data_IF_749561207538
#
_entry.id   IF_749561207538
#
_cell.length_a   1.000
_cell.length_b   1.000
_cell.length_c   1.000
_cell.angle_alpha   90.00
_cell.angle_beta   90.00
_cell.angle_gamma   90.00
#
_symmetry.space_group_name_H-M   'P 1'
#
loop_
_entity.id
_entity.type
_entity.pdbx_description
1 polymer ?
#
# COMPACT_ATOMS: atom_id res chain seq x y z
N UNK A 1 -0.36 -37.50 48.54
CA UNK A 1 0.01 -37.93 49.69
C UNK A 1 0.81 -36.78 50.71
N UNK A 2 0.25 -35.74 51.61
CA UNK A 2 1.19 -34.67 52.04
C UNK A 2 -0.06 -33.45 52.44
N UNK A 3 -0.77 -33.39 53.52
CA UNK A 3 -1.20 -32.40 54.22
C UNK A 3 -0.24 -32.25 55.32
N UNK A 4 -0.08 -30.96 55.53
CA UNK A 4 0.96 -30.31 56.74
C UNK A 4 0.68 -28.99 56.74
N UNK A 5 0.06 -29.38 57.86
CA UNK A 5 -0.77 -28.04 58.98
C UNK A 5 0.52 -27.53 59.74
N UNK A 6 0.64 -26.08 60.18
CA UNK A 6 0.89 -25.54 61.05
C UNK A 6 1.16 -24.00 61.59
N UNK A 7 -0.12 -23.54 62.58
CA UNK A 7 0.25 -22.27 63.38
C UNK A 7 0.64 -21.20 63.39
N UNK A 8 -0.53 -20.45 63.69
CA UNK A 8 -0.64 -19.90 64.97
C UNK A 8 0.58 -18.72 65.30
N UNK A 9 -0.46 -17.12 65.42
CA UNK A 9 0.35 -16.46 66.25
C UNK A 9 -0.88 -14.75 66.71
N UNK A 10 -1.55 -15.52 67.72
CA UNK A 10 -2.63 -13.96 67.98
C UNK A 10 -1.86 -12.96 68.43
N UNK A 11 -2.84 -11.94 69.08
CA UNK A 11 -3.12 -10.91 70.05
C UNK A 11 -3.34 -9.52 68.92
N UNK A 12 -4.25 -8.91 69.31
CA UNK A 12 -4.75 -8.39 70.29
C UNK A 12 -5.34 -6.83 70.75
N UNK A 13 -6.29 -7.07 70.48
CA UNK A 13 -7.08 -5.08 71.18
C UNK A 13 -6.68 -3.90 69.89
N UNK A 14 -8.35 -3.66 69.90
CA UNK A 14 -9.57 -3.53 70.69
C UNK A 14 -9.20 -1.83 70.70
N UNK A 15 -10.36 -1.11 69.99
CA UNK A 15 -11.20 0.29 70.78
C UNK A 15 -12.34 0.40 70.34
N UNK A 16 -13.09 0.21 71.12
CA UNK A 16 -14.79 0.78 70.66
C UNK A 16 -14.85 2.45 70.34
N UNK A 17 -15.83 2.86 69.68
CA UNK A 17 -16.53 3.91 70.22
C UNK A 17 -18.12 3.52 69.13
N UNK A 18 -18.84 4.16 70.26
CA UNK A 18 -20.32 3.88 69.96
C UNK A 18 -21.43 5.16 69.56
N UNK A 19 -22.81 4.58 69.03
CA UNK A 19 -23.60 5.21 68.83
C UNK A 19 -23.88 6.56 67.83
N UNK A 20 -24.97 6.59 67.09
CA UNK A 20 -26.41 6.31 67.46
C UNK A 20 -27.11 6.54 66.08
N UNK A 21 -28.19 5.73 65.71
CA UNK A 21 -29.03 5.71 64.81
C UNK A 21 -30.65 6.79 65.40
N UNK A 22 -31.25 7.36 63.59
CA UNK A 22 -32.32 8.54 64.32
C UNK A 22 -32.53 8.06 62.90
N UNK A 23 -33.64 7.42 62.34
CA UNK A 23 -34.57 7.86 61.70
C UNK A 23 -35.92 8.87 61.73
N UNK A 24 -36.57 9.47 61.06
CA UNK A 24 -37.51 10.34 61.20
C UNK A 24 -37.61 11.13 59.73
N UNK A 25 -38.83 10.75 59.22
CA UNK A 25 -39.87 11.38 57.86
C UNK A 25 -40.90 11.92 58.93
N UNK A 26 -41.35 12.89 58.31
CA UNK A 26 -42.78 13.57 58.42
C UNK A 26 -43.24 14.48 57.70
N UNK A 27 -44.41 14.34 57.32
CA UNK A 27 -45.11 14.93 55.67
C UNK A 27 -45.76 16.39 55.95
N UNK A 28 -45.84 17.29 54.41
CA UNK A 28 -46.89 18.29 55.08
C UNK A 28 -47.69 18.70 53.77
N UNK A 29 -48.77 18.39 53.26
CA UNK A 29 -49.77 18.90 52.20
C UNK A 29 -50.19 20.14 52.46
N UNK A 30 -50.26 20.77 51.49
CA UNK A 30 -51.41 22.16 51.37
C UNK A 30 -52.12 21.86 49.89
N UNK A 31 -53.24 21.73 49.67
CA UNK A 31 -54.09 21.98 48.86
C UNK A 31 -54.72 23.31 48.13
N UNK A 32 -54.78 23.82 46.71
CA UNK A 32 -55.70 24.32 46.63
C UNK A 32 -56.70 23.97 45.34
N UNK A 33 -57.93 24.06 44.93
CA UNK A 33 -58.88 23.20 43.83
C UNK A 33 -58.91 24.65 42.96
N UNK A 34 -58.87 24.20 41.38
CA UNK A 34 -60.04 24.93 40.95
C UNK A 34 -61.28 23.94 39.64
N UNK A 35 -62.03 23.96 39.76
CA UNK A 35 -62.88 22.75 38.57
C UNK A 35 -63.03 23.17 36.81
N UNK A 36 -63.21 22.42 35.88
CA UNK A 36 -64.22 21.58 35.58
C UNK A 36 -64.48 20.83 34.50
N UNK A 37 -65.27 20.13 34.41
CA UNK A 37 -66.04 19.26 33.51
C UNK A 37 -65.56 18.57 32.26
N UNK A 38 -65.82 17.05 32.46
CA UNK A 38 -66.69 16.36 32.31
C UNK A 38 -67.07 16.36 30.40
N UNK A 39 -66.82 15.12 29.53
CA UNK A 39 -67.33 14.00 29.24
C UNK A 39 -66.72 12.92 28.48
N UNK A 40 -67.14 11.66 28.50
CA UNK A 40 -66.57 10.53 28.02
C UNK A 40 -66.64 10.29 26.64
N UNK A 41 -66.20 8.60 26.47
CA UNK A 41 -67.08 7.98 25.64
C UNK A 41 -65.84 6.90 25.72
N UNK A 42 -66.20 5.10 25.96
CA UNK A 42 -65.79 4.05 26.04
C UNK A 42 -65.97 3.92 24.21
N UNK A 43 -64.94 3.30 23.62
CA UNK A 43 -65.21 2.51 22.61
C UNK A 43 -63.87 1.38 21.99
N UNK A 44 -63.80 0.49 22.73
CA UNK A 44 -62.71 -0.24 21.83
C UNK A 44 -63.45 -1.21 20.62
N UNK A 45 -62.73 -0.78 19.50
CA UNK A 45 -62.94 -1.65 18.42
C UNK A 45 -61.50 -1.87 17.87
N UNK A 46 -60.97 -2.63 18.61
CA UNK A 46 -59.91 -3.90 17.18
C UNK A 46 -59.86 -3.48 15.49
N UNK A 47 -59.12 -2.97 14.92
CA UNK A 47 -58.79 -3.58 13.69
C UNK A 47 -57.30 -2.85 13.69
N UNK A 48 -56.76 -4.20 13.37
CA UNK A 48 -55.07 -3.95 12.55
C UNK A 48 -55.60 -3.62 12.03
N UNK A 49 -54.55 -2.33 11.15
CA UNK A 49 -54.03 -2.03 10.13
C UNK A 49 -53.04 -1.59 10.07
N UNK A 50 -51.56 -2.40 9.75
CA UNK A 50 -50.40 -1.49 9.81
C UNK A 50 -49.95 -1.02 8.02
N UNK A 51 -50.11 0.22 7.99
CA UNK A 51 -49.60 0.68 7.20
C UNK A 51 -48.69 1.61 6.81
N UNK A 52 -47.62 1.06 7.35
CA UNK A 52 -46.09 1.59 6.91
C UNK A 52 -46.49 2.05 5.94
N UNK A 53 -46.74 3.00 5.35
CA UNK A 53 -45.91 4.15 3.84
C UNK A 53 -44.90 4.40 3.92
N UNK A 54 -43.53 3.00 3.68
CA UNK A 54 -42.66 3.78 3.39
C UNK A 54 -42.55 4.30 1.83
N UNK A 55 -43.09 5.38 1.72
CA UNK A 55 -42.77 5.76 0.43
C UNK A 55 -40.91 5.77 0.11
N UNK A 56 -41.04 4.77 -0.70
CA UNK A 56 -39.72 4.59 -1.26
C UNK A 56 -39.75 5.50 -2.62
N UNK A 57 -39.30 6.82 -2.35
CA UNK A 57 -38.85 7.52 -3.05
C UNK A 57 -37.68 7.34 -3.80
N UNK A 58 -37.67 6.55 -5.01
CA UNK A 58 -36.73 6.10 -5.75
C UNK A 58 -36.64 7.24 -6.83
N UNK A 59 -36.14 8.35 -6.27
CA UNK A 59 -35.23 9.60 -6.91
C UNK A 59 -33.98 8.67 -7.99
N UNK A 60 -34.28 8.42 -9.23
CA UNK A 60 -33.32 8.03 -9.95
C UNK A 60 -32.54 9.50 -10.11
N UNK A 61 -31.70 9.53 -9.27
CA UNK A 61 -30.14 10.66 -8.70
C UNK A 61 -29.79 10.04 -9.99
N UNK A 62 -29.61 10.09 -11.30
CA UNK A 62 -28.21 10.17 -12.51
C UNK A 62 -27.56 11.21 -12.08
N UNK A 63 -27.32 10.56 -10.89
CA UNK A 63 -25.56 11.66 -10.57
C UNK A 63 -24.41 11.40 -12.00
N UNK A 64 -23.81 12.80 -12.23
CA UNK A 64 -23.23 12.61 -13.11
C UNK A 64 -21.74 11.83 -13.06
N UNK A 65 -22.17 10.51 -13.47
CA UNK A 65 -20.82 9.85 -13.11
C UNK A 65 -19.75 9.87 -13.38
N UNK A 66 -18.86 10.15 -12.71
CA UNK A 66 -17.54 10.19 -12.96
C UNK A 66 -16.91 9.81 -14.37
N UNK A 67 -16.26 10.90 -15.21
CA UNK A 67 -15.44 10.25 -16.65
C UNK A 67 -14.94 8.99 -16.41
N UNK A 68 -14.87 8.39 -17.16
CA UNK A 68 -14.09 6.69 -17.58
C UNK A 68 -12.75 7.29 -17.75
N UNK A 69 -11.97 6.19 -16.39
CA UNK A 69 -10.53 6.06 -16.48
C UNK A 69 -10.24 5.82 -18.41
N UNK A 70 -9.42 6.55 -19.03
CA UNK A 70 -8.40 6.27 -19.70
C UNK A 70 -7.53 5.01 -19.56
N UNK A 71 -6.94 4.42 -20.28
CA UNK A 71 -6.02 3.78 -19.83
C UNK A 71 -4.13 4.18 -19.68
N UNK A 72 -3.83 3.92 -18.33
CA UNK A 72 -2.62 4.07 -17.91
C UNK A 72 -2.57 5.62 -16.90
N UNK A 73 -4.09 5.80 -16.79
CA UNK A 73 -4.59 7.08 -15.91
C UNK A 73 -3.63 7.16 -14.48
N UNK A 74 -3.74 6.05 -14.14
CA UNK A 74 -2.68 5.67 -12.85
C UNK A 74 -1.47 6.11 -12.61
N UNK A 75 -0.88 5.99 -13.85
CA UNK A 75 0.77 6.19 -14.04
C UNK A 75 1.46 7.28 -12.79
N UNK A 76 2.18 6.90 -12.34
CA UNK A 76 2.71 7.30 -10.80
C UNK A 76 1.89 7.93 -9.82
N UNK A 77 0.75 7.11 -9.75
CA UNK A 77 -0.25 7.31 -9.12
C UNK A 77 -0.44 6.57 -7.99
N UNK A 78 -1.39 6.38 -6.18
CA UNK A 78 -1.57 5.35 -5.61
C UNK A 78 -2.91 4.73 -5.76
N UNK A 79 -3.52 3.64 -6.28
CA UNK A 79 -4.64 3.09 -5.98
C UNK A 79 -4.48 2.13 -4.58
N UNK A 80 -5.30 3.06 -3.86
CA UNK A 80 -5.46 2.86 -1.94
C UNK A 80 -6.60 1.44 -2.05
N UNK A 81 -6.42 0.26 -1.72
CA UNK A 81 -7.39 -0.34 -1.62
C UNK A 81 -7.82 -0.46 0.02
N UNK A 82 -8.62 0.46 0.23
CA UNK A 82 -9.65 0.85 1.88
C UNK A 82 -10.62 -0.47 2.19
N UNK A 83 -10.10 -1.71 2.44
CA UNK A 83 -10.76 -2.38 2.90
C UNK A 83 -11.16 -2.79 4.15
N UNK A 84 -12.26 -1.83 4.83
CA UNK A 84 -12.83 -1.46 5.93
C UNK A 84 -13.39 -2.26 6.54
N UNK A 85 -14.56 -2.72 5.48
CA UNK A 85 -15.36 -3.92 5.58
C UNK A 85 -15.27 -5.34 4.71
N UNK A 86 -14.09 -5.50 4.82
CA UNK A 86 -13.16 -6.48 3.91
C UNK A 86 -13.48 -6.83 2.49
N UNK A 87 -13.17 -7.48 1.98
CA UNK A 87 -12.63 -7.45 0.19
C UNK A 87 -13.21 -8.72 -0.35
N UNK A 88 -14.34 -8.67 -1.60
CA UNK A 88 -14.30 -10.17 -2.10
C UNK A 88 -13.86 -9.69 -3.50
N UNK A 89 -13.97 -10.90 -4.92
CA UNK A 89 -14.09 -10.53 -6.11
C UNK A 89 -14.27 -9.86 -6.37
N UNK A 90 -16.11 -9.60 -6.72
CA UNK A 90 -17.20 -8.82 -7.24
C UNK A 90 -16.91 -7.53 -6.43
N UNK A 91 -16.75 -7.41 -4.84
CA UNK A 91 -16.96 -6.08 -4.75
C UNK A 91 -15.56 -5.26 -5.05
N UNK A 92 -14.42 -6.08 -5.75
CA UNK A 92 -13.15 -5.79 -6.43
C UNK A 92 -13.63 -5.23 -7.36
N UNK A 93 -14.51 -5.76 -8.52
CA UNK A 93 -14.51 -5.38 -9.91
C UNK A 93 -15.63 -4.50 -9.65
N UNK A 94 -16.75 -4.30 -8.80
CA UNK A 94 -17.49 -3.46 -8.30
C UNK A 94 -16.72 -1.76 -8.14
N UNK A 95 -15.90 -2.17 -7.05
CA UNK A 95 -15.01 -0.78 -6.71
C UNK A 95 -14.40 -0.15 -7.74
N UNK A 96 -13.66 -0.75 -8.73
CA UNK A 96 -13.26 -0.45 -9.66
C UNK A 96 -13.88 -0.03 -11.17
N UNK A 97 -14.67 -0.38 -11.16
CA UNK A 97 -15.98 -0.10 -11.75
C UNK A 97 -16.59 1.31 -11.76
N UNK A 98 -16.77 1.69 -10.37
CA UNK A 98 -17.88 2.73 -9.50
C UNK A 98 -16.15 3.91 -9.63
N UNK A 99 -15.07 3.38 -9.67
CA UNK A 99 -13.31 4.51 -10.12
C UNK A 99 -13.68 5.21 -11.14
N UNK A 100 -14.53 4.58 -12.40
CA UNK A 100 -14.23 4.91 -13.78
C UNK A 100 -13.56 3.84 -14.37
N UNK A 101 -13.26 2.68 -14.30
CA UNK A 101 -12.90 1.71 -15.07
C UNK A 101 -14.13 1.32 -16.09
N UNK A 102 -14.01 1.56 -17.53
CA UNK A 102 -14.94 1.18 -18.71
C UNK A 102 -15.57 -0.28 -18.55
N UNK A 103 -16.84 -0.68 -17.96
CA UNK A 103 -17.46 -1.96 -18.16
C UNK A 103 -16.61 -3.02 -19.29
N UNK A 104 -16.78 -2.05 -20.68
CA UNK A 104 -16.28 -2.94 -21.55
C UNK A 104 -14.10 -3.21 -21.32
N UNK A 105 -13.68 -3.06 -20.76
CA UNK A 105 -12.13 -3.78 -20.52
C UNK A 105 -12.30 -4.78 -19.73
N UNK A 106 -13.44 -5.53 -18.76
CA UNK A 106 -13.95 -6.60 -18.53
C UNK A 106 -14.15 -7.11 -18.97
N UNK A 107 -15.24 -7.01 -20.13
CA UNK A 107 -16.21 -7.40 -20.98
C UNK A 107 -15.14 -8.01 -21.85
N UNK A 108 -14.44 -7.33 -22.40
CA UNK A 108 -12.96 -7.62 -23.70
C UNK A 108 -12.55 -9.04 -22.84
N UNK A 109 -11.77 -9.03 -21.43
CA UNK A 109 -10.74 -9.44 -21.13
C UNK A 109 -11.62 -11.31 -20.60
N UNK A 110 -13.00 -11.12 -20.61
CA UNK A 110 -13.75 -12.19 -20.00
C UNK A 110 -13.72 -12.89 -21.08
N UNK A 111 -14.34 -12.13 -22.26
CA UNK A 111 -14.89 -12.79 -23.47
C UNK A 111 -13.71 -13.25 -24.47
N UNK A 112 -12.46 -12.94 -24.04
CA UNK A 112 -11.40 -13.61 -24.65
C UNK A 112 -11.14 -15.18 -24.18
N UNK A 113 -12.01 -15.50 -22.73
CA UNK A 113 -11.55 -16.90 -22.38
C UNK A 113 -12.73 -18.11 -23.21
N UNK A 114 -12.32 -19.35 -22.84
CA UNK A 114 -13.27 -20.39 -23.77
C UNK A 114 -14.36 -20.19 -22.93
N UNK A 115 -15.19 -19.58 -22.24
CA UNK A 115 -16.65 -20.11 -21.05
C UNK A 115 -17.27 -19.45 -21.66
N UNK A 116 -18.38 -20.16 -21.28
CA UNK A 116 -19.90 -19.64 -21.71
C UNK A 116 -20.91 -20.06 -20.54
N UNK A 117 -22.44 -19.82 -20.90
CA UNK A 117 -23.12 -19.93 -20.12
C UNK A 117 -23.77 -19.13 -18.78
N UNK A 118 -22.92 -17.73 -18.69
CA UNK A 118 -23.22 -16.72 -17.58
C UNK A 118 -23.22 -15.45 -18.40
N UNK A 119 -23.82 -14.39 -17.23
CA UNK A 119 -23.93 -13.13 -17.93
C UNK A 119 -23.47 -11.89 -16.87
N UNK A 120 -23.10 -10.55 -17.03
CA UNK A 120 -22.40 -9.93 -16.08
C UNK A 120 -23.51 -8.77 -15.82
N UNK A 121 -23.81 -8.31 -15.05
CA UNK A 121 -24.27 -8.22 -13.94
C UNK A 121 -24.18 -6.89 -13.34
N UNK A 122 -24.07 -5.22 -13.76
CA UNK A 122 -23.83 -4.72 -13.16
C UNK A 122 -25.00 -3.82 -12.47
N UNK A 123 -24.73 -3.27 -11.07
CA UNK A 123 -25.85 -2.41 -10.50
C UNK A 123 -25.75 -1.37 -9.72
N UNK A 124 -26.38 -1.07 -8.62
CA UNK A 124 -26.18 0.00 -7.45
C UNK A 124 -26.72 -0.62 -6.37
N UNK A 125 -25.90 -0.42 -5.33
CA UNK A 125 -26.42 -0.65 -3.94
C UNK A 125 -26.56 0.35 -2.89
N UNK A 126 -27.54 0.53 -2.23
CA UNK A 126 -26.89 1.56 -1.42
C UNK A 126 -26.70 0.77 0.06
N UNK A 127 -26.04 1.28 1.37
CA UNK A 127 -25.01 0.81 2.20
C UNK A 127 -24.93 1.60 2.78
N UNK A 128 -26.02 2.03 4.21
CA UNK A 128 -25.71 3.01 5.11
C UNK A 128 -25.42 4.11 5.01
N UNK A 129 -26.64 4.36 3.61
CA UNK A 129 -26.67 5.92 3.25
C UNK A 129 -24.85 5.76 1.67
N UNK A 130 -24.36 5.12 2.11
CA UNK A 130 -23.26 5.33 0.44
C UNK A 130 -24.20 4.77 -0.77
N UNK A 131 -23.95 5.25 -1.97
CA UNK A 131 -24.39 4.48 -2.93
C UNK A 131 -23.18 4.25 -3.75
N UNK A 132 -23.17 2.67 -3.92
CA UNK A 132 -21.82 1.84 -4.63
C UNK A 132 -22.26 1.43 -6.11
N UNK A 133 -21.48 0.63 -6.50
CA UNK A 133 -21.62 -0.01 -7.74
C UNK A 133 -21.70 -1.24 -6.99
N UNK A 134 -22.45 -2.12 -7.51
CA UNK A 134 -22.71 -3.86 -7.46
C UNK A 134 -22.24 -4.65 -8.49
N UNK A 135 -21.96 -5.75 -8.34
CA UNK A 135 -21.65 -6.50 -9.95
C UNK A 135 -21.67 -8.04 -9.48
N UNK A 136 -22.67 -8.71 -10.79
CA UNK A 136 -22.77 -9.98 -10.06
C UNK A 136 -22.40 -10.72 -11.23
N UNK A 137 -21.94 -12.24 -11.43
CA UNK A 137 -21.74 -12.91 -12.49
C UNK A 137 -23.08 -13.85 -12.06
N UNK A 138 -24.24 -13.91 -13.46
CA UNK A 138 -24.96 -14.78 -13.57
C UNK A 138 -24.70 -16.27 -14.52
N UNK A 139 -25.08 -16.89 -13.75
CA UNK A 139 -24.45 -18.47 -14.29
C UNK A 139 -26.15 -19.06 -14.65
N UNK A 140 -25.84 -19.60 -16.37
CA UNK A 140 -27.34 -20.03 -16.51
C UNK A 140 -27.32 -21.53 -16.17
N UNK A 141 -26.44 -22.98 -16.02
CA UNK A 141 -26.39 -23.50 -15.87
C UNK A 141 -25.29 -24.81 -14.53
N UNK A 142 -25.41 -25.37 -14.26
CA UNK A 142 -24.53 -25.74 -13.01
C UNK A 142 -22.64 -26.31 -14.25
N UNK A 143 -21.87 -25.30 -13.92
CA UNK A 143 -20.84 -25.35 -15.00
C UNK A 143 -19.85 -26.49 -14.28
N UNK A 144 -18.60 -27.34 -14.49
CA UNK A 144 -18.19 -28.07 -15.00
C UNK A 144 -16.86 -27.51 -13.46
N UNK A 145 -16.57 -28.47 -12.87
CA UNK A 145 -15.84 -28.05 -11.49
C UNK A 145 -14.32 -27.97 -12.46
N UNK A 146 -13.09 -27.06 -12.11
CA UNK A 146 -11.77 -26.97 -12.83
C UNK A 146 -10.62 -26.85 -12.56
N UNK A 147 -9.93 -27.84 -12.16
CA UNK A 147 -8.51 -27.59 -11.86
C UNK A 147 -7.75 -26.41 -12.02
N UNK A 148 -6.94 -25.82 -10.62
CA UNK A 148 -5.56 -25.15 -11.20
C UNK A 148 -4.73 -25.22 -12.13
N UNK A 149 -4.69 -26.16 -12.71
CA UNK A 149 -3.85 -26.90 -13.49
C UNK A 149 -4.53 -26.01 -15.14
N UNK A 150 -5.96 -26.29 -15.43
CA UNK A 150 -6.78 -26.74 -16.64
C UNK A 150 -7.14 -25.10 -16.36
N UNK A 151 -7.07 -24.30 -15.83
CA UNK A 151 -7.35 -22.84 -15.48
C UNK A 151 -5.87 -21.90 -15.54
N UNK A 152 -4.84 -22.48 -14.87
CA UNK A 152 -3.67 -21.68 -16.04
C UNK A 152 -3.08 -22.13 -17.50
N UNK A 153 -3.83 -23.18 -17.64
CA UNK A 153 -3.72 -23.67 -19.08
C UNK A 153 -4.25 -22.84 -20.24
N UNK A 154 -5.69 -22.57 -19.53
CA UNK A 154 -6.80 -21.60 -19.83
C UNK A 154 -5.83 -20.33 -20.52
N UNK A 155 -5.76 -19.35 -19.32
CA UNK A 155 -5.33 -18.31 -19.21
C UNK A 155 -3.77 -18.33 -20.19
N UNK A 156 -2.94 -18.94 -19.97
CA UNK A 156 -2.02 -19.09 -20.89
C UNK A 156 -2.06 -19.19 -22.49
N UNK A 157 -3.26 -19.78 -23.13
CA UNK A 157 -3.66 -20.19 -24.18
C UNK A 157 -4.80 -18.97 -24.49
N UNK A 158 -5.46 -18.16 -23.81
CA UNK A 158 -6.48 -17.63 -24.10
C UNK A 158 -5.30 -16.34 -24.73
N UNK A 159 -6.27 -15.02 -25.46
CA UNK A 159 -6.01 -13.85 -26.38
C UNK A 159 -5.95 -13.15 -25.69
N UNK A 160 -5.68 -12.99 -24.27
CA UNK A 160 -5.13 -11.57 -23.38
C UNK A 160 -4.04 -11.04 -23.66
N UNK A 161 -4.10 -9.85 -23.19
CA UNK A 161 -3.31 -8.90 -23.29
C UNK A 161 -2.34 -9.16 -21.98
N UNK A 162 -0.82 -9.37 -22.50
CA UNK A 162 -0.01 -10.08 -21.70
C UNK A 162 0.10 -9.47 -20.35
N UNK A 163 -0.13 -8.84 -19.98
CA UNK A 163 0.06 -8.14 -18.24
C UNK A 163 -1.17 -8.31 -17.74
N UNK A 164 -2.33 -8.39 -18.11
CA UNK A 164 -3.46 -9.19 -17.88
C UNK A 164 -3.55 -10.53 -17.44
N UNK A 165 -2.87 -11.40 -18.89
CA UNK A 165 -2.94 -13.10 -18.57
C UNK A 165 -1.76 -13.08 -17.28
N UNK A 166 -0.93 -12.27 -17.19
CA UNK A 166 0.29 -12.89 -15.93
C UNK A 166 0.14 -12.49 -15.05
N UNK A 167 -1.34 -11.16 -14.77
CA UNK A 167 -1.53 -11.08 -13.31
C UNK A 167 -2.25 -12.09 -12.97
N UNK A 168 -3.62 -12.13 -13.59
CA UNK A 168 -4.63 -13.41 -13.27
C UNK A 168 -4.19 -14.39 -13.43
N UNK A 169 -2.92 -15.36 -13.93
CA UNK A 169 -2.46 -16.08 -13.35
C UNK A 169 -1.17 -16.40 -12.24
N UNK A 170 -1.08 -15.05 -11.69
CA UNK A 170 -0.45 -14.63 -10.10
C UNK A 170 -1.15 -15.07 -9.51
N UNK A 171 -2.72 -13.92 -9.85
CA UNK A 171 -3.80 -14.57 -8.53
C UNK A 171 -4.08 -15.50 -8.33
N UNK A 172 -4.53 -15.99 -9.19
CA UNK A 172 -5.04 -17.77 -9.37
C UNK A 172 -3.65 -18.55 -8.95
N UNK A 173 -2.44 -18.69 -8.89
CA UNK A 173 -1.63 -19.19 -8.54
C UNK A 173 -1.29 -19.06 -6.80
N UNK A 174 -1.58 -17.56 -6.23
CA UNK A 174 -1.84 -17.81 -4.99
C UNK A 174 -2.90 -18.11 -4.31
N UNK A 175 -4.07 -18.31 -4.80
CA UNK A 175 -5.27 -18.97 -4.41
C UNK A 175 -4.49 -20.57 -4.31
N UNK A 176 -4.56 -21.03 -5.52
CA UNK A 176 -3.96 -22.49 -5.92
C UNK A 176 -2.96 -22.72 -4.96
N UNK A 177 -2.37 -22.35 -4.40
CA UNK A 177 -1.31 -22.30 -3.30
C UNK A 177 -1.63 -22.51 -1.56
N UNK A 178 -2.51 -21.45 -1.76
CA UNK A 178 -3.09 -22.02 -0.51
C UNK A 178 -4.01 -23.01 -0.32
N UNK A 179 -4.59 -23.29 -1.62
CA UNK A 179 -5.57 -24.17 -1.56
C UNK A 179 -4.92 -25.63 -0.94
N UNK A 180 -3.83 -26.09 -1.93
CA UNK A 180 -3.06 -27.02 -2.23
C UNK A 180 -2.54 -26.76 -0.44
N UNK A 181 -2.16 -25.90 0.23
CA UNK A 181 -1.35 -26.11 1.48
C UNK A 181 -2.70 -26.55 2.41
N UNK A 182 -3.78 -26.20 2.19
CA UNK A 182 -4.75 -26.67 3.42
C UNK A 182 -5.60 -27.76 2.92
N UNK A 183 -5.42 -28.42 1.45
CA UNK A 183 -5.76 -29.47 1.23
C UNK A 183 -4.53 -30.45 1.42
N UNK A 184 -3.26 -30.42 1.33
CA UNK A 184 -1.73 -31.39 1.43
C UNK A 184 -1.45 -31.72 -0.10
N UNK A 185 -2.65 -31.62 -1.02
CA UNK A 185 -2.47 -31.93 -2.51
C UNK A 185 -1.31 -31.20 -3.38
N UNK A 186 -1.35 -31.97 -4.29
CA UNK A 186 -0.10 -30.69 -5.25
C UNK A 186 -0.96 -29.84 -5.82
N UNK A 187 -0.20 -28.56 -6.36
CA UNK A 187 -0.92 -27.34 -7.15
C UNK A 187 -2.10 -27.96 -8.16
N UNK A 188 -1.01 -28.88 -9.40
CA UNK A 188 -1.42 -28.78 -10.44
C UNK A 188 -3.14 -29.74 -10.21
N UNK A 189 -3.23 -30.41 -8.93
CA UNK A 189 -4.41 -31.37 -8.56
C UNK A 189 -5.56 -30.49 -7.68
N UNK A 190 -5.29 -29.26 -7.57
CA UNK A 190 -6.06 -28.39 -6.68
C UNK A 190 -7.42 -28.34 -7.64
N UNK A 191 -8.65 -28.89 -6.91
CA UNK A 191 -10.15 -28.11 -7.59
C UNK A 191 -10.56 -27.47 -6.82
N UNK A 192 -10.78 -26.15 -7.53
CA UNK A 192 -11.81 -25.27 -6.53
C UNK A 192 -13.20 -25.29 -6.86
N UNK A 193 -13.82 -25.89 -5.51
CA UNK A 193 -14.66 -26.29 -5.58
C UNK A 193 -15.83 -24.94 -5.21
N UNK A 194 -15.22 -23.82 -4.61
CA UNK A 194 -16.07 -22.34 -4.40
C UNK A 194 -15.16 -21.46 -5.52
N UNK A 195 -13.84 -21.53 -5.79
CA UNK A 195 -13.86 -20.58 -6.45
C UNK A 195 -13.10 -21.14 -8.27
N UNK A 196 -13.43 -22.29 -8.77
CA UNK A 196 -13.15 -23.10 -10.02
C UNK A 196 -14.60 -22.39 -11.02
N UNK A 197 -15.75 -21.93 -10.35
CA UNK A 197 -16.48 -21.62 -10.98
C UNK A 197 -16.37 -20.24 -11.85
N UNK A 198 -17.56 -19.72 -12.20
CA UNK A 198 -17.10 -19.06 -13.99
C UNK A 198 -17.23 -17.10 -13.14
N UNK A 199 -17.85 -17.39 -11.41
CA UNK A 199 -17.70 -16.35 -11.17
C UNK A 199 -16.29 -15.70 -10.57
N UNK A 200 -15.58 -16.62 -9.62
CA UNK A 200 -14.22 -16.28 -9.37
C UNK A 200 -13.01 -16.21 -10.14
N UNK A 201 -13.45 -17.05 -12.13
CA UNK A 201 -12.94 -16.37 -13.33
C UNK A 201 -12.93 -14.86 -13.56
N UNK A 202 -13.99 -14.72 -13.79
CA UNK A 202 -14.80 -13.23 -14.06
C UNK A 202 -14.00 -12.43 -12.95
N UNK A 203 -13.92 -12.85 -11.65
CA UNK A 203 -13.78 -11.58 -10.90
C UNK A 203 -12.16 -11.41 -11.00
N UNK A 204 -11.32 -12.75 -10.86
CA UNK A 204 -10.02 -12.52 -11.32
C UNK A 204 -9.58 -12.22 -12.47
N UNK A 205 -9.89 -12.16 -13.65
CA UNK A 205 -9.63 -11.79 -14.87
C UNK A 205 -9.93 -10.42 -15.26
N UNK A 206 -11.18 -10.00 -14.94
CA UNK A 206 -12.31 -8.92 -14.84
C UNK A 206 -11.07 -8.08 -14.08
N UNK A 207 -10.52 -8.36 -12.26
CA UNK A 207 -10.29 -7.63 -11.25
C UNK A 207 -8.68 -7.05 -12.46
N UNK A 208 -7.76 -8.24 -12.79
CA UNK A 208 -6.64 -8.24 -13.44
C UNK A 208 -6.84 -7.29 -14.37
N UNK A 209 -7.73 -7.44 -15.30
CA UNK A 209 -7.83 -6.13 -16.63
C UNK A 209 -7.96 -4.69 -16.00
N UNK A 210 -9.15 -4.38 -14.77
CA UNK A 210 -9.55 -3.55 -14.69
C UNK A 210 -7.84 -2.46 -14.05
N UNK A 211 -6.62 -3.68 -13.23
CA UNK A 211 -5.44 -3.39 -12.62
C UNK A 211 -4.82 -2.60 -13.44
N UNK A 212 -4.95 -3.51 -14.29
CA UNK A 212 -3.56 -3.03 -15.68
C UNK A 212 -4.38 -1.98 -16.19
N UNK A 213 -5.52 -1.73 -16.77
CA UNK A 213 -6.22 -0.74 -17.43
C UNK A 213 -5.81 0.87 -16.66
N UNK A 214 -6.06 0.56 -15.45
CA UNK A 214 -5.74 2.10 -14.18
C UNK A 214 -3.83 2.08 -14.45
N UNK A 215 -3.03 0.73 -13.89
CA UNK A 215 -1.63 1.04 -14.27
C UNK A 215 -1.33 1.90 -12.92
N UNK A 216 -1.78 1.76 -11.58
CA UNK A 216 -1.22 2.63 -10.82
C UNK A 216 -0.69 1.63 -9.75
N UNK A 217 0.38 2.14 -8.95
CA UNK A 217 0.77 1.31 -7.92
C UNK A 217 -0.44 0.63 -6.92
N UNK A 218 -0.37 0.01 -6.43
CA UNK A 218 -1.28 -1.10 -5.44
C UNK A 218 -1.25 -1.24 -4.04
N UNK A 219 -1.72 -0.09 -2.76
CA UNK A 219 -1.29 -0.53 -2.11
C UNK A 219 -2.85 -0.46 -0.91
N UNK A 220 -2.93 -1.60 -0.19
CA UNK A 220 -3.91 -2.09 0.32
C UNK A 220 -3.60 -1.98 2.22
N UNK A 221 -5.20 -1.82 2.94
CA UNK A 221 -5.76 -1.52 4.51
C UNK A 221 -4.90 -2.73 4.72
N UNK A 222 -4.99 -3.00 6.22
CA UNK A 222 -4.77 -4.03 6.88
C UNK A 222 -6.07 -4.69 6.76
N UNK A 223 -6.55 -6.28 6.78
CA UNK A 223 -7.82 -6.60 6.70
C UNK A 223 -8.10 -7.06 7.50
N UNK A 224 -9.41 -6.62 7.98
CA UNK A 224 -10.28 -7.05 8.85
C UNK A 224 -10.98 -8.51 8.69
N UNK A 225 -10.77 -9.38 10.09
CA UNK A 225 -10.73 -10.81 10.56
C UNK A 225 -11.79 -11.09 11.08
N UNK A 226 -12.85 -11.54 11.08
CA UNK A 226 -14.42 -12.03 11.29
C UNK A 226 -13.90 -13.25 12.29
N UNK A 227 -14.91 -13.58 12.59
CA UNK A 227 -15.10 -15.16 13.46
C UNK A 227 -16.11 -15.83 13.40
N UNK A 228 -16.08 -17.07 13.89
CA UNK A 228 -17.12 -18.08 13.86
C UNK A 228 -17.65 -18.48 12.71
N UNK A 229 -18.23 -19.13 12.18
CA UNK A 229 -18.27 -20.41 11.53
C UNK A 229 -19.04 -19.75 9.62
N UNK A 230 -19.12 -20.40 8.62
CA UNK A 230 -19.28 -19.86 7.67
C UNK A 230 -19.73 -21.55 6.67
N UNK A 231 -20.81 -21.82 6.43
CA UNK A 231 -21.26 -22.87 5.58
C UNK A 231 -20.69 -22.48 4.15
N UNK A 232 -19.81 -23.49 4.22
CA UNK A 232 -19.28 -23.70 2.48
C UNK A 232 -19.32 -24.85 2.17
N UNK A 233 -19.42 -25.53 0.39
CA UNK A 233 -19.56 -27.09 -0.01
C UNK A 233 -18.51 -27.92 1.09
N UNK A 234 -17.42 -27.44 1.30
CA UNK A 234 -16.23 -28.22 2.59
C UNK A 234 -17.14 -28.32 3.85
N UNK A 235 -18.87 -28.45 3.94
CA UNK A 235 -18.95 -28.22 5.16
C UNK A 235 -19.25 -26.96 5.86
N UNK A 236 -19.31 -26.94 7.48
CA UNK A 236 -19.36 -25.54 8.36
C UNK A 236 -17.47 -25.19 8.37
N UNK A 237 -17.18 -24.42 7.75
CA UNK A 237 -15.58 -23.73 7.99
C UNK A 237 -15.56 -22.60 9.08
N UNK A 238 -14.77 -22.83 9.95
CA UNK A 238 -14.18 -21.26 10.50
C UNK A 238 -13.72 -20.45 10.04
N UNK A 239 -14.34 -18.93 10.42
CA UNK A 239 -13.58 -17.75 10.17
C UNK A 239 -12.60 -17.11 11.00
N UNK A 240 -11.64 -16.54 10.49
CA UNK A 240 -11.39 -16.81 8.97
C UNK A 240 -11.05 -17.54 8.38
N UNK A 241 -11.83 -18.15 6.61
CA UNK A 241 -11.54 -19.15 6.05
C UNK A 241 -10.44 -19.56 5.88
N UNK A 242 -9.83 -21.12 6.33
CA UNK A 242 -8.67 -21.25 6.12
C UNK A 242 -8.16 -21.21 4.65
N UNK A 243 -8.42 -21.32 3.65
CA UNK A 243 -7.53 -20.34 2.17
C UNK A 243 -7.58 -19.04 2.29
N UNK A 244 -8.33 -18.16 3.24
CA UNK A 244 -8.30 -16.88 3.21
C UNK A 244 -6.82 -16.34 3.95
N UNK A 245 -7.20 -17.23 4.92
CA UNK A 245 -5.83 -17.35 5.70
C UNK A 245 -4.50 -17.52 5.46
N UNK A 246 -4.76 -18.73 4.49
CA UNK A 246 -3.17 -19.29 3.75
C UNK A 246 -3.10 -18.32 2.66
N UNK A 247 -3.75 -17.88 2.03
CA UNK A 247 -3.53 -16.28 1.05
C UNK A 247 -2.72 -14.87 1.53
N UNK A 248 -3.23 -14.23 2.72
CA UNK A 248 -2.79 -13.56 3.62
C UNK A 248 -1.42 -13.67 4.19
N UNK A 249 -0.72 -14.59 4.22
CA UNK A 249 0.51 -14.99 4.78
C UNK A 249 1.71 -13.53 4.59
N UNK A 250 2.05 -13.11 5.41
CA UNK A 250 2.80 -11.78 5.29
C UNK A 250 2.06 -10.21 5.18
N UNK A 251 0.62 -10.47 5.05
CA UNK A 251 -0.38 -9.51 5.00
C UNK A 251 -0.63 -9.26 6.90
N UNK A 252 -0.93 -7.81 6.82
CA UNK A 252 -1.53 -7.42 7.90
C UNK A 252 -2.88 -7.25 8.08
N UNK A 253 -3.55 -7.91 9.40
CA UNK A 253 -4.95 -8.42 9.68
C UNK A 253 -5.29 -7.95 10.83
N UNK A 254 -6.07 -7.59 11.08
CA UNK A 254 -6.87 -7.12 12.41
C UNK A 254 -8.33 -8.09 12.61
N UNK A 255 -8.17 -8.42 14.08
CA UNK A 255 -9.57 -9.07 14.59
C UNK A 255 -10.78 -8.34 14.44
N UNK A 256 -12.19 -8.50 14.54
CA UNK A 256 -13.40 -7.62 14.47
C UNK A 256 -14.07 -8.63 15.14
N UNK A 257 -15.12 -8.10 15.91
CA UNK A 257 -16.54 -8.96 16.73
C UNK A 257 -17.48 -9.04 15.49
N UNK A 258 -17.59 -9.56 14.80
CA UNK A 258 -18.65 -9.96 13.64
C UNK A 258 -18.61 -11.07 12.91
N UNK A 259 -19.74 -12.35 13.27
CA UNK A 259 -20.11 -13.52 12.92
C UNK A 259 -19.63 -13.45 11.32
N UNK A 260 -18.99 -12.76 10.47
CA UNK A 260 -19.38 -12.69 9.11
C UNK A 260 -18.40 -12.93 8.19
N UNK A 261 -17.97 -13.62 7.21
CA UNK A 261 -17.10 -13.67 6.38
C UNK A 261 -16.78 -12.17 5.74
N UNK A 262 -15.50 -11.70 5.83
CA UNK A 262 -15.59 -10.10 5.74
C UNK A 262 -14.37 -10.34 4.39
N UNK A 263 -13.70 -11.22 4.14
CA UNK A 263 -12.61 -11.72 3.00
C UNK A 263 -12.66 -12.53 3.01
N UNK A 264 -13.13 -12.73 1.94
CA UNK A 264 -13.35 -14.29 1.06
C UNK A 264 -12.19 -14.86 0.83
N UNK A 265 -11.66 -15.85 0.06
CA UNK A 265 -10.93 -17.03 -0.56
C UNK A 265 -9.71 -15.69 -1.56
N UNK A 266 -10.88 -15.50 -2.63
CA UNK A 266 -10.56 -14.75 -3.77
C UNK A 266 -10.60 -13.51 -3.60
N UNK A 267 -11.06 -12.24 -2.71
CA UNK A 267 -10.50 -11.34 -1.99
C UNK A 267 -9.20 -11.34 -1.22
N UNK A 268 -8.73 -12.11 -0.71
CA UNK A 268 -7.73 -12.38 -0.06
C UNK A 268 -6.46 -12.81 -1.34
N UNK A 269 -6.74 -13.42 -2.31
CA UNK A 269 -5.39 -13.74 -2.92
C UNK A 269 -5.42 -12.47 -4.06
N UNK A 270 -6.51 -11.78 -4.54
CA UNK A 270 -6.53 -10.36 -5.45
C UNK A 270 -5.65 -9.40 -4.47
N UNK A 271 -6.11 -9.13 -3.45
CA UNK A 271 -4.72 -8.12 -2.55
C UNK A 271 -3.54 -8.53 -1.79
N UNK A 272 -3.33 -9.81 -1.88
CA UNK A 272 -2.53 -9.91 -1.33
C UNK A 272 -1.40 -10.52 -2.99
N UNK A 273 -1.97 -10.68 -4.12
CA UNK A 273 -1.51 -10.50 -4.82
C UNK A 273 -1.08 -9.33 -6.12
N UNK A 274 -1.67 -8.53 -5.77
CA UNK A 274 -1.89 -6.78 -6.31
C UNK A 274 -1.10 -5.96 -5.60
N UNK A 275 -1.54 -5.89 -3.84
CA UNK A 275 -0.63 -4.82 -2.98
C UNK A 275 0.85 -5.04 -3.02
N UNK A 276 1.23 -3.66 -3.67
CA UNK A 276 2.91 -3.51 -3.06
C UNK A 276 3.40 -3.53 -1.68
N UNK A 277 2.51 -2.71 -0.75
CA UNK A 277 2.83 -3.14 0.67
C UNK A 277 1.26 -2.60 1.48
N UNK A 278 0.79 -2.44 2.59
CA UNK A 278 0.14 -2.55 3.51
C UNK A 278 0.03 -1.14 4.55
N UNK A 279 -0.46 0.03 4.76
CA UNK A 279 -0.69 1.04 5.45
C UNK A 279 -2.02 1.19 6.45
N UNK A 280 -2.38 1.83 7.15
CA UNK A 280 -4.00 2.18 7.37
C UNK A 280 -4.76 3.37 7.14
N UNK A 281 -3.77 4.62 6.13
CA UNK A 281 -4.27 5.34 5.54
C UNK A 281 -2.85 5.71 4.54
N UNK A 282 -2.59 6.24 3.09
CA UNK A 282 -1.36 6.19 2.87
C UNK A 282 -1.21 8.10 2.22
N UNK A 283 0.14 8.65 2.53
CA UNK A 283 -0.30 9.74 2.66
C UNK A 283 -0.20 10.10 0.97
N UNK A 284 -0.95 10.83 0.59
CA UNK A 284 -1.81 11.43 -0.95
C UNK A 284 -2.35 12.26 -1.03
N UNK A 285 -2.65 13.01 -2.16
CA UNK A 285 -4.02 13.61 -2.49
C UNK A 285 -5.53 12.59 -3.52
N UNK A 286 -5.92 12.24 -2.83
CA UNK A 286 -7.52 11.75 -3.69
C UNK A 286 -7.53 12.34 -4.83
N UNK A 287 -7.40 11.75 -5.83
CA UNK A 287 -8.34 12.20 -7.47
C UNK A 287 -9.64 11.86 -7.67
N UNK A 288 -10.11 10.30 -7.20
CA UNK A 288 -11.19 9.67 -7.46
C UNK A 288 -11.03 8.56 -6.10
N UNK A 289 -12.60 8.23 -6.35
CA UNK A 289 -13.04 6.99 -5.17
C UNK A 289 -14.00 6.47 -5.99
N UNK A 290 -13.49 5.02 -5.78
CA UNK A 290 -14.81 4.04 -6.19
C UNK A 290 -15.15 3.08 -5.25
N UNK A 291 -16.56 2.60 -5.00
CA UNK A 291 -17.07 2.12 -3.65
C UNK A 291 -17.74 0.65 -4.71
N UNK A 292 -17.38 -0.25 -4.38
CA UNK A 292 -18.00 -1.76 -4.17
C UNK A 292 -18.43 -2.35 -3.68
N UNK A 293 -19.66 -3.10 -3.61
CA UNK A 293 -20.92 -3.10 -2.56
C UNK A 293 -20.99 -4.76 -2.43
N UNK A 294 -20.91 -5.37 -1.60
CA UNK A 294 -20.82 -6.82 -1.15
C UNK A 294 -22.63 -6.99 -0.87
N UNK A 295 -22.67 -8.07 -1.31
CA UNK A 295 -24.20 -8.95 -0.82
C UNK A 295 -24.56 -8.83 0.20
N UNK A 296 -23.48 -8.82 1.21
CA UNK A 296 -24.43 -9.34 2.76
C UNK A 296 -25.14 -7.46 3.52
N UNK A 297 -25.76 -7.46 3.61
CA UNK A 297 -26.12 -6.25 5.09
C UNK A 297 -25.22 -6.79 6.61
N UNK A 298 -24.57 -5.98 6.89
CA UNK A 298 -23.84 -6.29 8.05
C UNK A 298 -24.67 -4.99 9.24
N UNK A 299 -24.66 -5.92 10.57
CA UNK A 299 -24.96 -4.84 11.78
C UNK A 299 -24.89 -3.76 11.97
N UNK A 300 -23.25 -3.31 11.80
CA UNK A 300 -22.42 -2.49 12.75
C UNK A 300 -21.94 -1.48 11.49
N UNK A 301 -21.71 -1.60 10.06
CA UNK A 301 -21.17 -0.98 9.18
C UNK A 301 -21.33 -1.41 7.60
N UNK A 302 -21.27 -0.43 6.90
CA UNK A 302 -21.84 -0.76 5.17
C UNK A 302 -21.14 -2.04 4.64
N UNK A 303 -21.55 -2.83 3.96
CA UNK A 303 -20.92 -3.97 3.64
C UNK A 303 -20.18 -3.14 1.76
N UNK A 304 -19.25 -3.02 1.83
CA UNK A 304 -17.99 -2.11 0.87
C UNK A 304 -16.97 -1.89 1.29
N UNK A 305 -16.50 -2.29 -0.40
CA UNK A 305 -14.57 -1.83 -0.14
C UNK A 305 -14.95 -0.53 -1.20
N UNK A 306 -14.18 0.37 -0.14
CA UNK A 306 -13.40 1.58 -0.64
C UNK A 306 -12.10 1.26 -1.84
N UNK A 307 -12.34 1.89 -3.08
CA UNK A 307 -11.04 2.22 -3.71
C UNK A 307 -10.47 3.54 -3.94
N UNK A 308 -9.31 4.14 -3.94
CA UNK A 308 -9.05 5.71 -3.88
C UNK A 308 -7.86 5.68 -4.45
N UNK A 309 -7.66 6.55 -6.17
CA UNK A 309 -6.82 6.94 -7.01
C UNK A 309 -6.40 8.20 -6.38
N UNK A 310 -5.18 8.36 -6.19
CA UNK A 310 -4.61 9.96 -5.72
C UNK A 310 -3.39 9.45 -6.39
N UNK A 311 -2.66 10.91 -6.28
CA UNK A 311 -1.43 11.19 -6.17
C UNK A 311 -0.64 11.18 -5.14
N UNK A 312 0.91 11.08 -5.06
CA UNK A 312 1.59 10.68 -3.50
C UNK A 312 1.67 11.82 -3.39
N UNK A 313 0.99 12.61 -1.88
CA UNK A 313 1.42 14.09 -1.53
C UNK A 313 2.70 13.80 -0.33
N UNK A 314 4.43 14.80 -1.58
CA UNK A 314 4.86 15.09 -1.05
C UNK A 314 6.26 14.44 -1.14
N UNK A 315 7.10 14.15 -1.41
CA UNK A 315 8.42 13.65 -1.36
C UNK A 315 8.77 13.57 -0.37
N UNK A 316 8.72 12.34 0.11
CA UNK A 316 9.44 11.69 1.45
C UNK A 316 10.24 10.42 0.55
N UNK A 317 11.32 10.60 0.16
CA UNK A 317 11.81 9.24 -0.34
C UNK A 317 12.62 8.89 0.56
N UNK A 318 11.84 7.64 0.88
CA UNK A 318 12.17 6.36 1.63
C UNK A 318 13.42 5.90 0.84
N UNK A 319 14.47 5.33 1.76
CA UNK A 319 15.96 5.63 1.61
C UNK A 319 15.83 4.53 0.19
N UNK A 320 14.80 3.55 0.19
CA UNK A 320 14.84 2.49 -1.23
C UNK A 320 14.25 3.60 -2.42
N UNK A 321 14.00 4.76 -2.89
CA UNK A 321 13.75 5.14 -3.76
C UNK A 321 14.48 6.66 -3.95
N UNK A 322 15.60 7.22 -3.31
CA UNK A 322 16.38 8.28 -3.24
C UNK A 322 17.50 7.18 -4.54
N UNK A 323 17.53 8.56 -5.74
CA UNK A 323 18.55 7.96 -6.41
C UNK A 323 20.14 7.83 -5.53
N UNK A 324 20.49 8.51 -4.59
CA UNK A 324 21.39 9.10 -4.29
C UNK A 324 21.57 9.47 -2.17
N UNK A 325 22.37 8.89 -1.69
CA UNK A 325 22.34 9.23 0.00
C UNK A 325 23.47 9.73 0.19
N UNK A 326 23.55 10.64 1.32
CA UNK A 326 24.80 11.44 1.43
C UNK A 326 24.88 10.56 2.96
N UNK A 327 26.46 9.91 3.45
CA UNK A 327 26.42 9.28 4.68
C UNK A 327 27.29 10.18 5.14
N UNK A 328 27.10 10.32 6.38
CA UNK A 328 28.15 11.41 7.24
C UNK A 328 28.12 11.01 8.55
N UNK A 329 29.21 11.22 9.27
CA UNK A 329 29.47 11.45 10.94
C UNK A 329 30.30 12.23 11.03
N UNK A 330 30.23 12.85 12.58
CA UNK A 330 30.87 13.88 12.77
C UNK A 330 32.08 12.69 14.22
N UNK A 331 32.99 13.46 13.79
CA UNK A 331 34.34 12.51 14.55
C UNK A 331 35.38 14.19 15.22
N UNK A 332 35.53 14.05 16.71
CA UNK A 332 36.20 14.84 17.28
C UNK A 332 37.99 14.42 18.00
N UNK A 333 38.17 12.90 17.87
CA UNK A 333 39.08 12.12 18.39
C UNK A 333 39.62 11.68 17.24
N UNK A 334 40.05 12.13 16.19
CA UNK A 334 40.56 11.77 14.87
C UNK A 334 41.78 12.97 13.82
N UNK A 335 42.70 12.82 13.81
CA UNK A 335 43.58 13.57 12.84
C UNK A 335 43.08 13.72 12.12
N UNK A 336 43.83 15.12 11.09
CA UNK A 336 43.75 15.20 9.90
C UNK A 336 44.43 13.99 8.65
N UNK A 337 45.41 13.68 8.78
CA UNK A 337 45.77 12.58 8.18
C UNK A 337 45.06 11.28 7.84
N UNK A 338 44.20 11.10 8.89
CA UNK A 338 43.20 9.92 9.08
C UNK A 338 42.15 10.75 8.35
N UNK A 339 41.47 11.39 8.57
CA UNK A 339 40.48 12.51 7.70
C UNK A 339 40.76 12.04 6.46
N UNK A 340 42.46 12.31 5.75
CA UNK A 340 42.54 11.81 3.96
C UNK A 340 42.31 10.62 3.85
N UNK A 341 42.95 10.01 4.72
CA UNK A 341 43.11 8.47 4.32
C UNK A 341 41.11 8.12 4.24
N UNK A 342 40.86 8.32 5.42
CA UNK A 342 38.78 7.67 4.92
C UNK A 342 38.52 8.39 3.82
N UNK A 343 39.29 9.57 3.56
CA UNK A 343 37.99 10.02 1.82
C UNK A 343 38.30 9.67 0.76
N UNK A 344 40.07 8.47 0.89
CA UNK A 344 40.45 8.15 -0.24
C UNK A 344 40.07 6.41 -0.05
N UNK A 345 39.32 5.75 1.16
CA UNK A 345 38.83 4.50 1.07
C UNK A 345 37.00 4.77 0.83
N UNK A 346 36.54 5.88 0.99
CA UNK A 346 35.09 5.95 0.81
C UNK A 346 35.26 6.03 -0.58
N UNK A 347 35.92 6.58 -1.40
CA UNK A 347 36.08 6.66 -2.97
C UNK A 347 36.23 5.64 -3.37
N UNK A 348 37.04 4.49 -2.77
CA UNK A 348 37.39 3.24 -3.11
C UNK A 348 36.18 1.87 -2.91
N UNK A 349 35.48 2.67 -1.74
CA UNK A 349 34.04 2.25 -1.96
C UNK A 349 32.97 2.65 -2.53
N UNK A 350 33.64 3.22 -3.37
CA UNK A 350 31.72 3.90 -4.68
C UNK A 350 31.30 5.01 -4.22
N UNK A 351 32.00 5.93 -3.52
CA UNK A 351 31.63 7.31 -3.32
C UNK A 351 31.67 7.77 -4.43
N UNK A 352 31.08 9.00 -4.87
CA UNK A 352 30.84 10.20 -6.36
C UNK A 352 31.26 10.88 -5.64
N UNK A 353 31.09 12.03 -4.00
CA UNK A 353 32.12 12.66 -3.69
C UNK A 353 32.53 12.01 -2.35
N UNK A 354 33.15 12.80 -1.49
CA UNK A 354 33.98 12.51 -0.39
C UNK A 354 34.48 13.94 0.23
N UNK A 355 34.25 14.30 1.40
CA UNK A 355 34.90 15.45 2.13
C UNK A 355 34.81 15.82 3.41
N UNK A 356 35.86 16.49 4.15
CA UNK A 356 35.35 16.87 5.69
C UNK A 356 35.49 17.95 5.83
N UNK A 357 34.60 18.36 6.74
CA UNK A 357 33.47 20.17 6.98
C UNK A 357 34.29 19.98 8.95
N UNK A 358 35.46 20.97 8.97
CA UNK A 358 35.41 21.43 10.12
C UNK A 358 33.96 21.47 11.18
N UNK A 359 33.74 21.61 12.51
CA UNK A 359 33.04 21.70 13.12
C UNK A 359 33.19 21.94 14.64
N UNK A 360 32.72 22.35 15.43
CA UNK A 360 32.71 22.49 16.75
C UNK A 360 31.86 21.40 17.57
N UNK A 361 32.29 20.27 18.23
CA UNK A 361 31.22 19.71 19.26
C UNK A 361 31.33 20.21 20.75
N UNK A 362 30.40 19.49 21.61
CA UNK A 362 30.06 19.76 23.04
C UNK A 362 31.42 19.56 22.90
N UNK A 363 31.90 20.76 24.85
CA UNK A 363 32.87 20.73 25.29
C UNK A 363 34.00 21.67 24.66
N UNK A 364 33.61 22.24 23.55
CA UNK A 364 34.29 23.29 22.93
C UNK A 364 34.95 22.41 22.16
N UNK A 365 35.13 21.23 21.53
CA UNK A 365 35.99 20.40 20.77
C UNK A 365 35.89 20.60 19.29
N UNK A 366 37.21 21.15 19.17
CA UNK A 366 37.20 21.15 17.46
C UNK A 366 37.11 19.48 16.44
N UNK A 367 36.62 19.66 15.83
CA UNK A 367 35.63 17.83 14.97
C UNK A 367 35.67 18.20 13.78
N UNK A 368 35.43 16.71 12.95
CA UNK A 368 35.62 17.12 11.70
C UNK A 368 33.74 16.29 11.57
N UNK A 369 32.86 16.74 10.14
CA UNK A 369 32.08 16.21 9.59
C UNK A 369 32.72 15.21 8.36
N UNK A 370 33.19 13.81 8.60
CA UNK A 370 32.93 13.44 7.04
C UNK A 370 32.09 12.82 6.76
N UNK A 371 32.05 13.15 5.50
CA UNK A 371 31.01 13.07 4.54
C UNK A 371 31.24 12.44 3.06
N UNK A 372 30.41 11.26 2.64
CA UNK A 372 30.51 11.25 1.48
C UNK A 372 28.82 10.78 0.74
N UNK A 373 28.92 11.28 -0.71
CA UNK A 373 27.28 11.24 -1.61
C UNK A 373 27.89 9.62 -2.24
N UNK A 374 26.87 9.12 -2.04
CA UNK A 374 26.78 7.72 -2.97
C UNK A 374 25.73 7.89 -3.76
N UNK A 375 25.61 6.70 -4.60
CA UNK A 375 24.59 6.52 -5.55
C UNK A 375 23.96 5.21 -4.30
N UNK A 376 22.40 5.30 -3.82
CA UNK A 376 21.74 4.29 -3.56
C UNK A 376 22.60 2.48 -2.96
N UNK A 377 22.45 2.11 -4.55
CA UNK A 377 23.18 0.74 -4.03
C UNK A 377 24.41 0.32 -3.53
N UNK A 378 25.33 2.05 -3.61
CA UNK A 378 26.93 1.73 -3.02
C UNK A 378 26.59 2.51 -1.97
N UNK A 379 25.20 3.15 -1.03
CA UNK A 379 25.67 3.59 0.19
C UNK A 379 25.59 2.70 1.28
N UNK A 380 25.18 1.15 1.53
CA UNK A 380 25.71 0.59 2.51
C UNK A 380 27.35 0.08 2.76
N UNK A 381 28.06 0.09 1.39
CA UNK A 381 29.51 -0.01 1.35
C UNK A 381 30.43 1.35 1.49
N UNK A 382 30.11 2.41 1.44
CA UNK A 382 30.32 3.36 1.78
C UNK A 382 30.36 3.82 3.27
N UNK A 383 29.20 2.96 3.61
CA UNK A 383 29.05 3.43 5.14
C UNK A 383 29.72 2.52 5.88
N UNK A 384 30.06 1.26 5.49
CA UNK A 384 31.00 0.46 5.95
C UNK A 384 32.36 1.29 6.36
N UNK A 385 32.83 1.52 4.66
CA UNK A 385 34.26 2.06 4.88
C UNK A 385 34.19 3.34 5.47
N UNK A 386 33.25 4.32 5.86
CA UNK A 386 33.04 5.17 6.93
C UNK A 386 33.88 4.78 8.41
N UNK A 387 32.98 4.18 8.75
CA UNK A 387 32.74 3.17 10.06
C UNK A 387 34.22 2.61 10.36
N UNK A 388 34.68 2.01 9.11
CA UNK A 388 35.42 0.68 9.46
C UNK A 388 36.90 2.14 9.73
N UNK A 389 37.18 3.33 8.84
CA UNK A 389 38.59 3.76 9.20
C UNK A 389 38.51 5.60 9.78
N UNK A 390 37.06 5.55 10.25
CA UNK A 390 36.97 6.42 11.42
C UNK A 390 36.57 5.98 12.73
N UNK A 391 36.82 6.85 13.89
CA UNK A 391 36.59 6.51 15.20
C UNK A 391 34.87 6.20 15.25
N UNK A 392 34.10 6.82 14.55
CA UNK A 392 32.80 6.95 14.58
C UNK A 392 31.80 5.75 15.22
N UNK A 393 31.45 5.80 16.33
CA UNK A 393 30.47 4.81 16.51
C UNK A 393 29.15 4.71 15.65
N UNK A 394 28.73 5.56 15.29
CA UNK A 394 27.40 5.73 14.30
C UNK A 394 27.52 6.84 13.12
N UNK A 395 26.84 6.49 12.26
CA UNK A 395 26.47 7.83 10.95
C UNK A 395 25.23 8.01 10.72
N UNK A 396 24.89 9.03 9.95
CA UNK A 396 23.78 9.30 9.37
C UNK A 396 23.85 8.72 7.69
N UNK A 397 22.34 8.53 7.37
CA UNK A 397 22.11 8.31 5.59
C UNK A 397 21.33 9.41 5.27
N UNK A 398 20.97 10.01 4.49
CA UNK A 398 20.30 11.31 4.11
C UNK A 398 20.07 11.31 3.14
N UNK A 399 18.83 10.19 2.60
CA UNK A 399 18.58 10.63 0.76
C UNK A 399 18.68 11.87 0.51
N UNK A 400 19.02 12.04 -1.04
CA UNK A 400 19.18 13.19 -1.69
C UNK A 400 18.59 12.93 -2.75
N UNK A 401 18.12 14.17 -3.50
CA UNK A 401 18.11 13.96 -4.81
C UNK A 401 18.44 15.11 -5.98
N UNK A 402 19.33 14.35 -6.86
CA UNK A 402 20.20 15.26 -7.61
C UNK A 402 19.57 15.65 -9.35
N UNK A 403 19.94 17.33 -9.29
CA UNK A 403 19.90 17.36 -10.67
C UNK A 403 20.82 17.57 -11.49
N UNK A 404 20.91 17.04 -12.82
CA UNK A 404 22.20 16.97 -13.39
C UNK A 404 22.39 17.74 -14.97
N UNK A 405 23.18 18.25 -15.19
CA UNK A 405 23.21 18.63 -16.52
C UNK A 405 23.51 17.20 -17.24
N UNK A 406 22.87 16.74 -18.85
CA UNK A 406 23.30 15.87 -19.35
C UNK A 406 25.17 16.23 -19.95
N UNK A 407 25.74 15.09 -19.95
CA UNK A 407 27.34 15.39 -20.03
C UNK A 407 27.68 14.47 -21.18
N UNK A 408 28.29 15.02 -22.01
CA UNK A 408 29.22 13.52 -22.90
C UNK A 408 30.85 13.91 -22.72
N UNK A 409 31.41 13.32 -22.75
CA UNK A 409 33.03 13.54 -22.90
C UNK A 409 33.16 13.32 -24.60
N UNK A 410 33.83 14.33 -25.43
CA UNK A 410 34.59 14.23 -26.74
C UNK A 410 35.75 14.57 -25.97
N UNK A 411 36.76 14.08 -27.35
CA UNK A 411 38.17 14.37 -27.34
C UNK A 411 38.52 15.50 -28.32
N UNK A 412 39.03 16.17 -28.32
CA UNK A 412 39.17 17.46 -28.98
C UNK A 412 41.03 17.60 -29.31
N UNK A 413 41.21 17.72 -30.94
CA UNK A 413 42.85 17.74 -31.45
C UNK A 413 42.86 18.73 -30.68
N UNK A 414 44.10 19.30 -30.21
CA UNK A 414 44.59 20.31 -30.25
C UNK A 414 46.35 20.61 -30.38
N UNK A 415 47.21 21.76 -30.60
CA UNK A 415 48.30 21.71 -30.79
C UNK A 415 49.22 20.95 -29.81
N UNK A 416 48.69 20.50 -28.99
CA UNK A 416 49.26 20.24 -27.44
C UNK A 416 48.56 18.82 -27.06
N UNK A 417 48.69 18.29 -28.26
CA UNK A 417 47.40 16.36 -28.41
C UNK A 417 46.56 16.20 -28.32
N UNK A 418 46.02 15.11 -27.93
CA UNK A 418 44.47 15.18 -27.78
C UNK A 418 43.79 15.14 -26.48
N UNK A 419 42.92 16.11 -25.90
CA UNK A 419 42.64 16.47 -24.57
C UNK A 419 41.24 16.09 -24.77
N UNK A 420 40.82 15.33 -23.47
CA UNK A 420 39.06 15.40 -23.59
C UNK A 420 38.59 16.46 -23.12
N UNK A 421 37.67 16.55 -23.29
CA UNK A 421 36.92 18.02 -22.78
C UNK A 421 34.92 17.66 -22.47
N UNK A 422 34.85 17.70 -21.14
CA UNK A 422 33.68 17.18 -21.37
C UNK A 422 32.71 18.65 -21.22
N UNK A 423 31.38 18.22 -21.97
CA UNK A 423 30.15 19.09 -22.71
C UNK A 423 28.76 18.95 -21.90
N UNK A 424 28.19 19.73 -21.32
CA UNK A 424 27.45 19.70 -20.33
C UNK A 424 26.17 20.50 -21.25
N UNK A 425 25.03 19.88 -21.59
CA UNK A 425 24.35 20.57 -22.25
C UNK A 425 22.15 20.86 -21.53
N UNK A 426 21.62 20.90 -22.07
CA UNK A 426 20.32 20.71 -21.35
C UNK A 426 19.85 22.21 -21.20
N UNK A 427 18.50 21.93 -21.01
CA UNK A 427 17.50 22.99 -20.69
C UNK A 427 18.17 24.18 -19.55
N UNK A 428 19.19 24.12 -19.08
CA UNK A 428 19.64 24.72 -18.26
C UNK A 428 20.38 26.24 -18.69
N UNK A 429 20.19 26.58 -20.01
CA UNK A 429 21.19 27.71 -20.86
C UNK A 429 22.15 26.92 -21.58
N UNK A 430 23.40 28.13 -21.57
CA UNK A 430 24.24 27.49 -22.79
C UNK A 430 25.29 26.30 -22.58
N UNK A 431 25.86 25.67 -23.03
CA UNK A 431 26.70 24.27 -22.71
C UNK A 431 28.00 24.73 -22.01
N UNK A 432 28.01 23.99 -20.75
CA UNK A 432 29.02 24.44 -20.27
C UNK A 432 30.38 22.85 -20.52
N UNK A 433 31.36 23.82 -21.31
CA UNK A 433 32.25 23.23 -22.03
C UNK A 433 33.64 23.38 -20.71
N UNK A 434 33.99 21.78 -20.49
CA UNK A 434 35.74 22.09 -19.71
C UNK A 434 36.29 20.86 -20.33
N UNK A 435 37.69 21.75 -20.16
CA UNK A 435 39.01 20.23 -20.68
C UNK A 435 39.34 19.70 -19.54
N UNK A 436 39.03 18.32 -19.43
CA UNK A 436 39.84 17.82 -18.47
C UNK A 436 41.50 18.04 -17.74
N UNK A 437 41.33 18.36 -16.62
CA UNK A 437 42.41 19.07 -16.26
C UNK A 437 43.26 18.12 -16.21
N UNK A 438 43.49 16.85 -16.04
CA UNK A 438 44.69 16.03 -15.87
C UNK A 438 45.20 15.63 -17.22
N UNK A 439 44.33 15.76 -18.63
CA UNK A 439 44.58 15.48 -20.11
C UNK A 439 45.85 16.81 -20.11
N UNK A 440 45.48 18.28 -19.83
CA UNK A 440 45.67 19.54 -20.15
C UNK A 440 47.10 19.86 -19.43
N UNK A 441 47.38 18.85 -18.15
CA UNK A 441 48.48 19.20 -17.10
C UNK A 441 49.54 18.23 -17.70
N UNK A 442 49.49 17.02 -18.27
CA UNK A 442 50.04 16.20 -18.78
C UNK A 442 50.68 16.99 -20.44
N UNK A 443 49.49 17.61 -21.04
CA UNK A 443 50.37 17.47 -22.74
C UNK A 443 51.03 19.14 -21.76
N UNK A 444 50.77 19.87 -21.06
CA UNK A 444 51.53 21.04 -20.99
C UNK A 444 52.78 20.78 -19.61
N UNK A 445 52.83 19.90 -19.53
CA UNK A 445 54.54 18.91 -19.14
C UNK A 445 55.18 18.64 -20.03
N UNK A 446 54.73 17.44 -21.23
CA UNK A 446 55.29 17.37 -21.92
C UNK A 446 55.75 18.04 -23.02
N UNK A 447 54.89 18.90 -23.54
CA UNK A 447 54.99 20.43 -24.25
C UNK A 447 55.96 21.39 -23.83
N UNK A 448 56.34 21.17 -22.34
CA UNK A 448 56.92 22.36 -21.52
C UNK A 448 56.11 24.16 -21.82
N UNK A 449 54.77 24.09 -21.92
CA UNK A 449 53.90 25.00 -22.20
C UNK A 449 53.36 25.58 -20.79
N UNK A 450 52.92 26.54 -20.49
CA UNK A 450 51.86 26.69 -19.45
C UNK A 450 50.63 26.16 -19.50
N UNK A 451 50.10 25.58 -18.56
CA UNK A 451 48.75 25.09 -18.15
C UNK A 451 47.97 25.53 -19.03
N UNK A 452 47.76 26.58 -19.10
CA UNK A 452 46.59 28.03 -19.17
C UNK A 452 46.29 28.20 -20.75
N UNK A 453 47.42 27.67 -21.34
CA UNK A 453 47.71 27.50 -23.23
C UNK A 453 46.99 26.55 -23.54
N UNK A 454 47.32 25.06 -22.66
CA UNK A 454 46.72 23.65 -23.58
C UNK A 454 45.01 24.29 -23.00
N UNK A 455 44.77 24.51 -22.27
CA UNK A 455 43.06 24.67 -21.13
C UNK A 455 42.75 25.23 -22.66
N UNK A 456 42.95 27.01 -23.21
CA UNK A 456 42.68 27.66 -24.25
C UNK A 456 42.84 27.11 -25.29
N UNK A 457 43.65 26.44 -25.69
CA UNK A 457 43.51 25.52 -27.38
C UNK A 457 42.28 24.70 -27.07
N UNK A 458 42.18 23.60 -25.90
CA UNK A 458 41.47 22.97 -26.02
C UNK A 458 39.85 23.48 -25.91
N UNK A 459 39.46 24.56 -25.17
CA UNK A 459 38.43 25.22 -25.66
C UNK A 459 37.94 25.69 -27.04
N UNK A 460 38.91 26.46 -27.64
CA UNK A 460 38.56 26.93 -28.72
C UNK A 460 38.67 25.96 -30.12
N UNK A 461 39.18 24.59 -29.69
CA UNK A 461 39.05 23.30 -30.32
C UNK A 461 37.52 22.96 -30.29
N UNK A 462 36.78 23.03 -29.28
CA UNK A 462 35.81 22.34 -28.88
C UNK A 462 34.61 23.57 -29.51
N UNK A 463 34.85 24.67 -29.41
CA UNK A 463 34.07 25.54 -29.94
C UNK A 463 33.82 25.37 -31.39
N UNK A 464 34.66 25.57 -32.32
CA UNK A 464 34.71 25.49 -33.62
C UNK A 464 34.46 23.69 -34.11
#
# INVERSE_FOLDING_TARGET
MGHGHDHDHAHGHGHDHDHAHGHGHDHGHDHDHDHDHDHGHDHAHGHDHAHGHDHDHAHGHDHPRAPLLEEGAGAGKILFFDAFSGIAGDMTIAALLDLGVPLLVIERAVAALPIEGFHLHRGHAHRSGIVATSFDVHVEAPQPERTYGSIDAMLAAAPLDPPVAALARRIFRRLGEAEAAVHRIRLEDVHFHEVGAVDAIVDIVGAAAAIVHIGAEVVGSPLPMGRGFVKARHGILPLPPPAAVACLRGVPTYGVDLDAELVTPTGAAIIAALATRFERWPTFAPDRIGFGAGQRELPDRPNLLRVVLGTRSGGEESLGSASHVIVEANVDDLTGEVAGHAIEALFAAGALDAWAAPITMKKGRPALTIAALAAAPQADAVATALLRETTSIGLRKIPVARTERPRRITTVKTAYGAIRVKISEGPFGPPQIKPEFDDCAAAARTHGVPVREVVSAALAAAKG
#
